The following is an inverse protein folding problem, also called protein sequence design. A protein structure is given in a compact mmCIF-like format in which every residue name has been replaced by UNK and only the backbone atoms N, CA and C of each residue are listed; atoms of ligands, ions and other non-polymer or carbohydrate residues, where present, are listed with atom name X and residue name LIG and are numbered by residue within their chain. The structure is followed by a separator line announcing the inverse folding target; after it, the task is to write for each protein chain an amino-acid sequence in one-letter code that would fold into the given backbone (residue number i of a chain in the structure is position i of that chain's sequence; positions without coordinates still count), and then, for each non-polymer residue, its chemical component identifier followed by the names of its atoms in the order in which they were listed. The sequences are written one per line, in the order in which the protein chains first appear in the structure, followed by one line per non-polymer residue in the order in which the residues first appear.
data_IF_535776931117
#
_entry.id   IF_535776931117
#
_cell.length_a   1.000
_cell.length_b   1.000
_cell.length_c   1.000
_cell.angle_alpha   90.00
_cell.angle_beta   90.00
_cell.angle_gamma   90.00
#
_symmetry.space_group_name_H-M   'P 1'
#
loop_
_entity.id
_entity.type
_entity.pdbx_description
1 polymer ?
#
# COMPACT_ATOMS: atom_id res chain seq x y z
N UNK A 1 -48.18 -16.12 -5.01
CA UNK A 1 -46.78 -16.50 -5.07
C UNK A 1 -45.58 -16.51 -5.84
N UNK A 2 -46.38 -16.67 -7.65
CA UNK A 2 -45.10 -16.29 -8.27
C UNK A 2 -44.59 -14.78 -8.16
N UNK A 3 -45.87 -13.72 -8.30
CA UNK A 3 -45.60 -12.02 -8.52
C UNK A 3 -44.63 -11.96 -6.79
N UNK A 4 -44.62 -12.54 -5.48
CA UNK A 4 -43.91 -11.92 -4.44
C UNK A 4 -42.24 -12.78 -4.69
N UNK A 5 -42.48 -14.15 -5.32
CA UNK A 5 -40.78 -14.40 -6.19
C UNK A 5 -40.37 -13.42 -7.07
N UNK A 6 -41.03 -13.16 -7.95
CA UNK A 6 -40.23 -12.22 -8.76
C UNK A 6 -40.14 -10.88 -8.28
N UNK A 7 -41.40 -10.60 -7.41
CA UNK A 7 -40.42 -9.39 -7.10
C UNK A 7 -39.54 -9.68 -6.09
N UNK A 8 -38.95 -10.21 -5.11
CA UNK A 8 -37.97 -10.42 -4.33
C UNK A 8 -36.54 -11.15 -5.15
N UNK A 9 -36.50 -11.72 -6.11
CA UNK A 9 -35.79 -11.29 -7.51
C UNK A 9 -35.17 -10.32 -7.96
N UNK A 10 -36.17 -9.42 -8.36
CA UNK A 10 -35.83 -8.10 -8.86
C UNK A 10 -35.62 -7.15 -7.95
N UNK A 11 -35.79 -7.28 -6.86
CA UNK A 11 -35.60 -6.51 -5.28
C UNK A 11 -33.51 -7.04 -5.18
N UNK A 12 -33.28 -8.21 -5.15
CA UNK A 12 -32.26 -8.69 -5.11
C UNK A 12 -31.37 -8.42 -6.25
N UNK A 13 -31.64 -8.20 -7.23
CA UNK A 13 -30.93 -7.33 -8.48
C UNK A 13 -30.48 -6.63 -8.49
N UNK A 14 -31.54 -5.96 -8.03
CA UNK A 14 -31.57 -3.86 -8.08
C UNK A 14 -30.36 -3.63 -6.85
N UNK A 15 -30.37 -4.54 -5.74
CA UNK A 15 -29.36 -4.20 -4.62
C UNK A 15 -27.83 -4.61 -4.56
N UNK A 16 -28.22 -5.95 -5.40
CA UNK A 16 -26.30 -6.20 -6.26
C UNK A 16 -25.91 -5.39 -7.09
N UNK A 17 -26.74 -4.88 -8.10
CA UNK A 17 -26.82 -3.98 -9.04
C UNK A 17 -25.66 -2.35 -8.51
N UNK A 18 -26.87 -1.77 -7.16
CA UNK A 18 -26.54 -0.49 -6.73
C UNK A 18 -24.49 -1.27 -5.87
N UNK A 19 -24.94 -2.51 -4.86
CA UNK A 19 -23.48 -2.83 -4.48
C UNK A 19 -22.41 -2.71 -5.69
N UNK A 20 -22.36 -3.18 -6.78
CA UNK A 20 -21.65 -3.25 -7.81
C UNK A 20 -21.24 -1.82 -8.21
N UNK A 21 -22.15 -0.90 -8.42
CA UNK A 21 -21.73 0.70 -8.93
C UNK A 21 -20.94 0.87 -8.05
N UNK A 22 -21.57 1.13 -6.69
CA UNK A 22 -21.02 1.75 -5.30
C UNK A 22 -19.46 1.16 -4.76
N UNK A 23 -19.35 -0.46 -5.26
CA UNK A 23 -17.95 -0.58 -4.27
C UNK A 23 -16.89 -0.17 -4.26
N UNK A 24 -16.59 0.53 -5.23
CA UNK A 24 -15.14 1.64 -5.02
C UNK A 24 -15.75 2.32 -3.82
N UNK A 25 -16.56 2.67 -2.93
CA UNK A 25 -16.79 3.91 -2.09
C UNK A 25 -16.72 3.05 -1.06
N UNK A 26 -16.82 1.18 -1.18
CA UNK A 26 -16.59 0.84 0.03
C UNK A 26 -15.61 -0.08 -0.21
N UNK A 27 -14.37 0.39 -0.79
CA UNK A 27 -13.15 -0.57 -1.06
C UNK A 27 -12.13 1.06 -0.49
N UNK A 28 -12.25 2.08 -1.28
CA UNK A 28 -11.85 3.03 -1.01
C UNK A 28 -12.32 4.88 -0.65
N UNK A 29 -11.28 4.33 0.78
CA UNK A 29 -11.75 5.59 1.64
C UNK A 29 -11.26 6.74 2.04
N UNK A 30 -10.58 7.61 1.09
CA UNK A 30 -9.56 8.19 1.36
C UNK A 30 -10.60 9.84 1.95
N UNK A 31 -9.83 10.43 2.74
CA UNK A 31 -9.82 11.60 3.35
C UNK A 31 -9.87 12.72 2.12
N UNK A 32 -10.48 13.26 1.40
CA UNK A 32 -10.40 14.23 0.40
C UNK A 32 -10.05 15.84 1.00
N UNK A 33 -9.78 16.03 2.05
CA UNK A 33 -9.31 17.12 2.63
C UNK A 33 -7.84 17.41 2.38
N UNK A 34 -7.57 18.85 1.39
CA UNK A 34 -6.13 18.98 1.60
C UNK A 34 -5.21 18.98 2.51
N UNK A 35 -3.99 18.62 2.59
CA UNK A 35 -2.99 18.11 2.96
C UNK A 35 -2.25 19.26 3.49
N UNK A 36 -1.85 19.93 4.63
CA UNK A 36 -1.19 21.44 4.44
C UNK A 36 0.51 20.68 3.62
N UNK A 37 1.26 21.85 3.48
CA UNK A 37 2.43 21.61 3.27
C UNK A 37 3.31 20.90 3.49
N UNK A 38 4.36 19.86 2.86
CA UNK A 38 4.82 19.37 3.65
C UNK A 38 6.14 19.90 4.85
N UNK A 39 6.56 20.96 4.41
CA UNK A 39 7.46 21.81 5.37
C UNK A 39 6.70 22.32 6.26
N UNK A 40 5.55 22.56 7.04
CA UNK A 40 4.67 22.02 8.02
C UNK A 40 4.64 21.36 8.92
N UNK A 41 4.33 20.13 8.41
CA UNK A 41 4.06 19.17 8.78
C UNK A 41 5.00 18.17 8.96
N UNK A 42 6.23 18.57 8.52
CA UNK A 42 7.76 17.72 9.09
C UNK A 42 9.19 18.39 8.53
N UNK A 43 9.94 18.91 9.52
CA UNK A 43 11.02 19.58 9.31
C UNK A 43 11.96 19.13 8.07
N UNK A 44 12.41 19.64 6.98
CA UNK A 44 13.22 18.92 5.96
C UNK A 44 11.97 18.24 4.85
N UNK A 45 10.83 18.43 5.13
CA UNK A 45 9.85 17.65 4.47
C UNK A 45 9.95 18.13 2.72
N UNK A 46 9.14 18.21 1.81
CA UNK A 46 9.50 19.17 0.71
C UNK A 46 8.08 18.00 -0.16
N UNK A 47 7.07 19.25 -0.87
CA UNK A 47 5.77 18.70 -1.55
C UNK A 47 6.39 18.24 -3.09
N UNK A 48 6.11 16.82 -2.69
CA UNK A 48 6.78 16.45 -4.38
C UNK A 48 5.19 16.58 -5.22
N UNK A 49 5.55 17.11 -6.71
CA UNK A 49 4.32 16.72 -7.99
C UNK A 49 4.74 14.85 -8.70
N UNK A 50 4.12 14.25 -8.61
CA UNK A 50 4.29 13.08 -9.27
C UNK A 50 3.18 13.16 -10.47
N UNK A 51 3.78 13.36 -11.71
CA UNK A 51 3.12 13.04 -12.78
C UNK A 51 2.93 12.01 -13.37
N UNK A 52 1.63 11.59 -13.58
CA UNK A 52 1.16 10.01 -13.63
C UNK A 52 0.69 9.81 -15.40
N UNK A 53 1.04 8.89 -16.06
CA UNK A 53 1.14 8.58 -17.48
C UNK A 53 -0.04 8.81 -18.08
N UNK A 54 -1.22 9.35 -17.45
CA UNK A 54 -2.95 9.70 -17.97
C UNK A 54 -3.29 11.30 -17.22
N UNK A 55 -1.44 11.55 -16.84
CA UNK A 55 -1.72 13.39 -17.13
C UNK A 55 -2.40 13.94 -16.02
N UNK A 56 -2.56 13.05 -14.53
CA UNK A 56 -2.42 13.84 -13.07
C UNK A 56 -1.13 14.44 -12.90
N UNK A 57 -1.77 15.34 -11.93
CA UNK A 57 -0.66 15.76 -11.14
C UNK A 57 -0.91 15.56 -9.87
N UNK A 58 -0.83 14.51 -8.98
CA UNK A 58 -0.33 14.49 -7.61
C UNK A 58 0.82 14.70 -6.42
N UNK A 59 -0.01 15.42 -5.82
CA UNK A 59 0.67 15.90 -4.55
C UNK A 59 1.58 14.57 -3.14
N UNK A 60 2.57 14.42 -2.46
CA UNK A 60 3.06 13.35 -2.14
C UNK A 60 4.15 14.39 -0.94
N UNK A 61 4.44 13.45 -0.14
CA UNK A 61 5.42 13.85 0.72
C UNK A 61 6.94 13.70 0.59
N UNK A 62 7.83 14.31 0.31
CA UNK A 62 9.46 13.27 0.34
C UNK A 62 10.35 14.06 0.95
N UNK A 63 11.11 13.77 1.53
CA UNK A 63 12.10 13.74 2.61
C UNK A 63 13.33 12.85 1.71
N UNK A 64 14.32 13.89 1.56
CA UNK A 64 15.58 13.21 1.17
C UNK A 64 16.55 12.39 2.18
N UNK A 65 17.26 11.30 1.70
CA UNK A 65 17.68 10.89 2.61
C UNK A 65 18.96 11.91 2.98
N UNK A 66 20.07 11.18 3.92
CA UNK A 66 21.17 11.63 4.34
C UNK A 66 22.02 11.72 3.38
N UNK A 67 23.57 12.32 3.40
CA UNK A 67 24.34 11.96 2.49
C UNK A 67 25.22 10.45 3.22
N UNK A 68 25.18 9.66 2.13
CA UNK A 68 25.55 8.35 3.08
C UNK A 68 26.14 7.81 1.22
N UNK A 69 26.93 6.56 1.37
CA UNK A 69 27.66 5.35 0.65
C UNK A 69 26.21 4.73 -0.07
N UNK A 70 25.13 4.72 0.48
CA UNK A 70 23.51 4.38 0.00
C UNK A 70 22.65 4.76 0.69
N UNK A 71 22.13 5.66 -0.07
CA UNK A 71 20.60 6.88 0.41
C UNK A 71 19.26 6.04 0.09
N UNK A 72 19.53 5.18 1.14
CA UNK A 72 18.24 3.99 1.07
C UNK A 72 16.86 4.84 1.39
N UNK A 73 15.83 4.82 0.48
CA UNK A 73 14.64 5.55 0.73
C UNK A 73 13.45 4.96 0.01
N UNK A 74 12.42 5.29 1.16
CA UNK A 74 11.24 4.09 1.25
C UNK A 74 10.07 5.06 0.49
N UNK A 75 9.77 3.93 -0.49
CA UNK A 75 8.13 4.95 -1.38
C UNK A 75 7.27 3.85 -0.55
N UNK A 76 6.56 4.99 0.30
CA UNK A 76 5.47 4.40 1.17
C UNK A 76 4.58 4.23 0.13
N UNK A 77 3.86 3.32 -0.01
CA UNK A 77 2.18 3.25 -0.42
C UNK A 77 0.94 3.03 0.80
N UNK A 78 0.26 3.63 0.74
CA UNK A 78 -0.84 3.88 2.13
C UNK A 78 -1.85 2.40 2.13
N UNK A 79 -2.55 2.03 2.71
CA UNK A 79 -3.72 1.33 3.27
C UNK A 79 -4.71 2.39 2.37
N UNK A 80 -6.13 1.64 2.54
CA UNK A 80 -7.19 2.30 1.72
C UNK A 80 -7.90 3.81 2.18
N UNK A 81 -7.94 3.63 3.58
CA UNK A 81 -8.46 4.93 4.24
C UNK A 81 -7.05 6.05 4.83
N UNK A 82 -7.99 7.40 4.77
CA UNK A 82 -7.24 8.66 5.27
C UNK A 82 -6.10 9.33 4.31
N UNK A 83 -5.35 10.37 4.75
CA UNK A 83 -4.52 10.52 3.70
C UNK A 83 -2.95 10.55 4.44
N UNK A 84 -2.28 10.83 3.36
CA UNK A 84 -0.88 10.93 3.79
C UNK A 84 -0.29 11.86 5.86
N UNK A 85 -0.92 12.61 5.83
CA UNK A 85 -1.24 13.05 7.43
C UNK A 85 -1.20 12.23 8.23
N UNK A 86 -1.82 11.17 7.90
CA UNK A 86 -1.98 9.77 9.33
C UNK A 86 -1.21 9.33 9.02
N UNK A 87 0.24 9.39 8.35
CA UNK A 87 1.52 8.48 8.35
C UNK A 87 2.61 8.95 8.78
N UNK A 88 2.33 10.24 9.00
CA UNK A 88 3.90 11.32 9.56
C UNK A 88 4.73 10.54 10.66
N UNK A 89 3.73 10.03 11.72
CA UNK A 89 4.68 8.70 12.79
C UNK A 89 5.50 8.02 12.25
N UNK A 90 5.25 7.00 11.05
CA UNK A 90 6.04 6.27 10.40
C UNK A 90 7.26 6.91 9.38
N UNK A 91 6.76 8.12 8.66
CA UNK A 91 7.86 8.54 7.98
C UNK A 91 8.61 9.19 9.52
N UNK A 92 8.33 9.65 9.93
CA UNK A 92 9.73 10.37 11.59
C UNK A 92 10.33 9.31 11.62
N UNK A 93 9.73 7.96 11.78
CA UNK A 93 10.69 6.42 12.47
C UNK A 93 11.59 6.23 11.39
N UNK A 94 11.58 5.94 10.02
CA UNK A 94 11.93 5.79 9.34
C UNK A 94 12.75 6.73 8.55
N UNK A 95 12.51 8.29 8.83
CA UNK A 95 13.68 9.62 8.69
C UNK A 95 15.08 9.47 10.14
N UNK A 96 14.36 9.38 11.27
CA UNK A 96 15.14 9.15 12.02
C UNK A 96 16.20 7.56 11.90
N UNK A 97 15.88 7.05 11.54
CA UNK A 97 16.42 5.50 11.38
C UNK A 97 17.20 5.92 9.80
N UNK A 98 17.17 6.98 9.42
CA UNK A 98 18.70 7.39 8.33
C UNK A 98 17.85 7.02 7.13
N UNK A 99 16.67 7.32 6.46
CA UNK A 99 15.81 6.83 5.12
C UNK A 99 15.50 8.31 4.47
N UNK A 100 15.75 8.21 3.79
CA UNK A 100 14.59 9.09 2.69
C UNK A 100 13.16 8.48 2.69
N UNK A 101 12.35 9.24 2.63
CA UNK A 101 11.12 8.86 2.28
C UNK A 101 10.22 9.82 1.28
N UNK A 102 9.44 8.71 0.33
CA UNK A 102 8.49 9.43 -0.35
C UNK A 102 7.16 8.64 -0.08
N UNK A 103 6.32 9.76 0.79
CA UNK A 103 5.20 9.42 0.99
C UNK A 103 3.69 9.66 0.09
N UNK A 104 3.34 8.46 -0.92
CA UNK A 104 2.49 8.38 -1.48
C UNK A 104 0.67 9.42 -0.78
N UNK A 105 0.25 10.19 -1.75
CA UNK A 105 -1.38 10.09 -1.61
C UNK A 105 -2.00 9.55 -3.01
N UNK A 106 -2.93 8.77 -3.21
CA UNK A 106 -3.31 8.50 -4.43
C UNK A 106 -4.07 9.70 -5.20
N UNK A 107 -4.60 9.31 -6.27
CA UNK A 107 -5.67 9.86 -7.04
C UNK A 107 -7.10 9.88 -5.75
N UNK A 108 -7.45 10.97 -5.74
CA UNK A 108 -8.65 11.14 -4.83
C UNK A 108 -8.81 11.39 -3.57
N UNK A 109 -7.11 11.24 -2.85
CA UNK A 109 -6.80 11.36 -1.57
C UNK A 109 -6.07 12.41 -1.25
N UNK A 110 -6.59 13.38 -0.05
CA UNK A 110 -5.28 14.34 0.15
C UNK A 110 -5.55 15.56 -0.65
N UNK A 111 -6.63 15.87 -0.98
CA UNK A 111 -6.66 16.70 -2.50
C UNK A 111 -5.92 16.45 -3.40
N UNK A 112 -5.65 15.05 -3.83
CA UNK A 112 -5.59 15.16 -5.12
C UNK A 112 -6.30 14.96 -6.08
N UNK A 113 -6.15 15.29 -7.49
CA UNK A 113 -7.64 14.97 -8.58
C UNK A 113 -7.84 13.49 -9.00
N UNK A 114 -8.87 13.27 -9.68
CA UNK A 114 -9.09 11.86 -10.14
C UNK A 114 -9.81 10.97 -9.05
N UNK A 115 -9.77 10.05 -9.24
CA UNK A 115 -10.70 8.60 -8.53
C UNK A 115 -9.87 7.69 -8.59
N UNK A 116 -9.86 6.54 -7.51
CA UNK A 116 -9.24 5.52 -7.29
C UNK A 116 -9.64 4.47 -7.84
N UNK A 117 -8.82 3.92 -8.54
CA UNK A 117 -9.00 1.91 -9.08
C UNK A 117 -7.87 1.27 -8.91
N UNK A 118 -7.58 -0.17 -9.15
CA UNK A 118 -6.67 -0.68 -8.55
C UNK A 118 -5.45 -0.22 -10.13
N UNK A 119 -6.08 0.40 -11.18
CA UNK A 119 -5.14 0.65 -12.72
C UNK A 119 -4.43 1.69 -11.88
N UNK A 120 -5.54 2.77 -11.78
CA UNK A 120 -4.90 4.34 -11.42
C UNK A 120 -4.01 4.37 -10.50
N UNK A 121 -4.12 3.50 -8.86
CA UNK A 121 -3.10 3.35 -7.98
C UNK A 121 -1.86 2.99 -8.54
N UNK A 122 -1.84 1.87 -9.87
CA UNK A 122 -0.86 1.49 -9.99
C UNK A 122 -0.03 2.42 -11.17
N UNK A 123 -0.50 3.39 -12.21
CA UNK A 123 -0.12 4.77 -12.47
C UNK A 123 0.16 5.34 -11.51
N UNK A 124 -0.27 5.93 -10.56
CA UNK A 124 0.42 6.60 -8.97
C UNK A 124 1.55 6.36 -8.56
N UNK A 125 2.17 4.99 -8.85
CA UNK A 125 3.12 4.11 -7.72
C UNK A 125 3.82 4.35 -8.88
N UNK A 126 3.30 4.12 -10.37
CA UNK A 126 4.23 4.30 -11.42
C UNK A 126 5.07 5.62 -11.46
N UNK A 127 4.26 6.79 -11.41
CA UNK A 127 4.78 8.22 -11.16
C UNK A 127 5.72 8.59 -9.91
N UNK A 128 5.33 8.33 -8.62
CA UNK A 128 6.45 8.02 -7.41
C UNK A 128 7.77 7.33 -7.97
N UNK A 129 7.72 6.39 -8.17
CA UNK A 129 8.92 5.77 -8.95
C UNK A 129 9.75 6.35 -9.83
N UNK A 130 8.97 7.43 -10.75
CA UNK A 130 9.55 7.62 -11.58
C UNK A 130 9.99 9.53 -10.87
N UNK A 131 9.71 9.66 -10.31
CA UNK A 131 10.10 10.66 -9.45
C UNK A 131 11.28 10.38 -8.73
N UNK A 132 11.30 9.36 -8.03
CA UNK A 132 12.42 9.16 -6.70
C UNK A 132 13.59 8.27 -7.79
N UNK A 133 13.68 8.27 -9.30
CA UNK A 133 14.74 7.80 -9.84
C UNK A 133 15.02 9.06 -11.45
N UNK A 134 14.39 9.99 -11.42
CA UNK A 134 14.89 11.06 -12.09
C UNK A 134 14.53 12.55 -11.19
N UNK A 135 13.93 12.96 -10.80
CA UNK A 135 14.20 14.25 -9.87
C UNK A 135 15.04 13.66 -8.39
N UNK A 136 14.67 12.87 -7.96
CA UNK A 136 15.72 12.46 -6.52
C UNK A 136 16.98 11.68 -6.80
N UNK A 137 16.84 11.50 -8.06
CA UNK A 137 18.35 10.94 -8.64
C UNK A 137 18.46 9.83 -7.76
N UNK A 138 17.96 8.80 -7.13
CA UNK A 138 18.03 7.55 -6.80
C UNK A 138 18.27 6.48 -7.36
N UNK A 139 18.96 5.43 -7.77
CA UNK A 139 18.88 4.24 -7.96
C UNK A 139 17.82 2.81 -7.67
N UNK A 140 17.64 2.22 -8.66
CA UNK A 140 16.52 0.84 -8.16
C UNK A 140 17.48 0.46 -6.73
N UNK A 141 18.52 0.49 -6.56
CA UNK A 141 19.34 -0.50 -5.62
C UNK A 141 19.33 0.35 -4.06
N UNK A 142 18.34 1.71 -4.44
CA UNK A 142 18.55 2.48 -2.78
C UNK A 142 17.24 2.49 -2.70
N UNK A 143 16.08 1.86 -3.72
CA UNK A 143 14.46 2.03 -3.18
C UNK A 143 14.06 0.67 -2.50
N UNK A 144 13.02 0.96 -1.46
CA UNK A 144 12.58 -0.02 -0.47
C UNK A 144 11.36 0.45 -0.77
N UNK A 145 10.03 -0.56 -0.88
CA UNK A 145 9.07 -0.29 -1.53
C UNK A 145 8.27 -0.98 -0.14
N UNK A 146 7.81 0.03 0.44
CA UNK A 146 6.47 -0.07 1.80
C UNK A 146 5.26 0.04 1.72
N UNK A 147 3.86 -1.38 1.26
CA UNK A 147 3.09 -1.07 1.08
C UNK A 147 2.30 -1.48 2.60
N UNK A 148 1.25 -0.92 2.36
CA UNK A 148 -0.12 -0.69 3.90
C UNK A 148 -1.07 -2.33 3.44
N UNK A 149 -1.37 -2.70 3.82
CA UNK A 149 -2.89 -3.63 3.37
C UNK A 149 -2.82 -3.26 1.70
N UNK A 150 -3.99 -2.76 1.35
CA UNK A 150 -3.98 -2.30 0.10
C UNK A 150 -2.68 -1.56 -1.33
N UNK A 151 -2.19 -0.89 0.13
CA UNK A 151 -1.09 -0.51 -0.55
C UNK A 151 0.26 -1.47 -0.49
N UNK A 152 0.01 -2.58 0.21
CA UNK A 152 1.02 -3.84 -0.40
C UNK A 152 0.55 -4.31 -1.86
N UNK A 153 -0.59 -4.56 -2.13
CA UNK A 153 -0.91 -4.81 -3.63
C UNK A 153 -0.40 -4.02 -4.52
N UNK A 154 -0.93 -2.59 -4.42
CA UNK A 154 -0.19 -1.36 -5.27
C UNK A 154 1.92 -1.65 -5.58
N UNK A 155 2.80 -1.71 -4.63
CA UNK A 155 3.58 -2.18 -4.44
C UNK A 155 4.18 -3.28 -4.89
N UNK A 156 3.00 -4.23 -4.64
CA UNK A 156 3.44 -5.12 -4.99
C UNK A 156 3.59 -5.54 -6.87
N UNK A 157 2.38 -5.27 -7.69
CA UNK A 157 2.12 -4.77 -8.79
C UNK A 157 3.62 -3.86 -9.50
N UNK A 158 3.63 -3.00 -8.84
CA UNK A 158 4.82 -1.92 -9.18
C UNK A 158 6.46 -3.11 -9.07
N UNK A 159 6.56 -3.75 -8.34
CA UNK A 159 7.81 -4.23 -7.55
C UNK A 159 8.16 -5.49 -8.88
N UNK A 160 6.86 -6.15 -9.34
CA UNK A 160 6.76 -6.78 -10.71
C UNK A 160 7.30 -5.99 -11.99
N UNK A 161 6.87 -5.16 -11.64
CA UNK A 161 7.50 -3.96 -13.22
C UNK A 161 8.51 -3.66 -13.07
N UNK A 162 9.07 -2.90 -12.03
CA UNK A 162 10.47 -2.44 -11.83
C UNK A 162 10.60 -2.71 -10.38
N UNK A 163 11.58 -3.59 -10.20
CA UNK A 163 11.82 -4.34 -8.82
C UNK A 163 12.91 -3.56 -8.04
N UNK A 164 12.80 -3.23 -6.93
CA UNK A 164 13.23 -2.39 -6.24
C UNK A 164 14.36 -2.89 -5.29
N UNK A 165 15.19 -2.32 -4.81
CA UNK A 165 16.31 -3.34 -3.52
C UNK A 165 15.77 -4.28 -2.92
N UNK A 166 14.43 -4.00 -2.24
CA UNK A 166 13.53 -4.51 -0.97
C UNK A 166 11.97 -4.16 -1.19
N UNK A 167 11.67 -5.44 -0.94
CA UNK A 167 9.80 -5.18 -1.41
C UNK A 167 9.12 -5.49 0.55
N UNK A 168 8.50 -4.94 1.60
CA UNK A 168 7.83 -4.51 2.27
C UNK A 168 6.44 -4.50 2.28
N UNK A 169 5.77 -5.57 2.85
CA UNK A 169 4.24 -5.72 3.01
C UNK A 169 3.47 -6.01 4.29
N UNK A 170 2.73 -4.71 4.99
CA UNK A 170 2.58 -4.78 5.92
C UNK A 170 0.97 -5.08 6.02
N UNK A 171 0.82 -5.75 6.65
CA UNK A 171 -0.48 -7.12 6.85
C UNK A 171 -0.93 -7.24 5.43
N UNK A 172 -0.01 -7.90 4.06
CA UNK A 172 -0.43 -7.66 2.72
C UNK A 172 -2.37 -8.93 2.67
N UNK A 173 -2.95 -9.14 1.83
CA UNK A 173 -3.78 -9.70 1.98
C UNK A 173 -3.62 -10.78 0.34
N UNK A 174 -4.40 -11.95 0.23
CA UNK A 174 -4.24 -12.97 -1.11
C UNK A 174 -4.38 -11.96 -2.33
N UNK A 175 -6.05 -11.66 -2.28
CA UNK A 175 -6.86 -10.72 -2.98
C UNK A 175 -7.69 -10.39 -2.83
N UNK A 176 -8.23 -9.05 -2.68
CA UNK A 176 -8.87 -8.12 -1.86
C UNK A 176 -10.43 -9.35 -2.25
N UNK A 177 -10.86 -9.99 -2.76
CA UNK A 177 -12.35 -10.96 -2.80
C UNK A 177 -11.81 -12.13 -1.63
N UNK A 178 -11.03 -12.69 -0.86
CA UNK A 178 -10.51 -12.69 -0.14
C UNK A 178 -10.83 -12.25 2.10
N UNK A 179 -10.71 -10.86 1.31
CA UNK A 179 -10.99 -10.45 2.83
C UNK A 179 -12.34 -9.65 2.61
N UNK A 180 -12.94 -9.34 1.19
CA UNK A 180 -14.49 -8.77 0.85
C UNK A 180 -15.59 -10.14 1.19
N UNK A 181 -14.89 -11.55 1.25
CA UNK A 181 -15.87 -12.63 1.59
C UNK A 181 -16.26 -12.79 2.79
N UNK A 182 -15.27 -12.18 4.15
CA UNK A 182 -15.47 -12.86 5.23
C UNK A 182 -16.72 -11.39 5.80
N UNK A 183 -16.94 -10.18 4.89
CA UNK A 183 -17.59 -9.13 5.25
C UNK A 183 -19.33 -9.52 4.42
N UNK A 184 -19.15 -10.31 3.36
CA UNK A 184 -20.07 -10.32 2.20
C UNK A 184 -19.86 -12.69 1.86
N UNK A 185 -19.90 -12.72 3.42
CA UNK A 185 -19.83 -14.47 2.75
C UNK A 185 -21.18 -15.14 1.96
N UNK A 186 -22.44 -14.11 1.43
CA UNK A 186 -23.60 -14.48 0.43
C UNK A 186 -23.38 -13.68 -1.01
N UNK A 187 -22.20 -13.12 -1.18
CA UNK A 187 -22.04 -12.20 -2.28
C UNK A 187 -20.85 -13.27 -2.96
N UNK A 188 -20.79 -13.54 -4.71
CA UNK A 188 -20.16 -14.04 -5.16
C UNK A 188 -18.91 -13.11 -5.47
N UNK A 189 -18.52 -12.81 -4.11
CA UNK A 189 -17.63 -11.96 -3.91
C UNK A 189 -16.25 -11.63 -5.64
N UNK A 190 -15.74 -12.01 -5.86
CA UNK A 190 -14.46 -12.65 -7.04
C UNK A 190 -15.15 -12.89 -8.32
N UNK A 191 -16.33 -12.73 -8.40
CA UNK A 191 -17.58 -12.42 -9.43
C UNK A 191 -17.77 -10.91 -9.67
N UNK A 192 -17.86 -10.78 -8.74
CA UNK A 192 -18.79 -8.94 -8.94
C UNK A 192 -17.86 -7.80 -8.38
N UNK A 193 -16.51 -7.94 -8.53
CA UNK A 193 -15.28 -7.15 -7.88
C UNK A 193 -14.72 -6.80 -8.81
N UNK A 194 -14.75 -5.29 -8.82
CA UNK A 194 -14.00 -5.08 -10.50
C UNK A 194 -12.65 -5.02 -10.17
N UNK A 195 -12.13 -4.52 -9.17
CA UNK A 195 -10.77 -3.90 -8.51
C UNK A 195 -10.40 -5.06 -7.75
N UNK A 196 -9.30 -5.75 -8.07
CA UNK A 196 -8.95 -7.50 -7.97
C UNK A 196 -7.55 -7.88 -6.63
N UNK A 197 -7.09 -6.64 -6.86
CA UNK A 197 -5.60 -6.48 -6.25
C UNK A 197 -5.15 -7.92 -5.81
N UNK A 198 -4.64 -8.77 -6.83
CA UNK A 198 -4.16 -9.87 -6.65
C UNK A 198 -2.69 -10.31 -6.21
N UNK A 199 -2.26 -10.13 -4.86
CA UNK A 199 -0.74 -9.81 -4.58
C UNK A 199 -0.72 -11.63 -4.55
N UNK A 200 -0.84 -12.42 -3.71
CA UNK A 200 -0.23 -13.79 -3.59
C UNK A 200 -0.05 -14.00 -5.65
N UNK A 201 -0.72 -13.89 -6.52
CA UNK A 201 -0.57 -14.50 -7.60
C UNK A 201 0.84 -13.66 -8.41
N UNK A 202 1.15 -12.40 -7.34
CA UNK A 202 1.97 -11.21 -8.27
C UNK A 202 3.27 -11.68 -7.76
N UNK A 203 3.38 -11.82 -5.99
CA UNK A 203 4.69 -11.80 -5.01
C UNK A 203 5.53 -12.52 -5.47
N UNK A 204 5.26 -13.93 -6.41
CA UNK A 204 6.32 -14.65 -6.62
C UNK A 204 7.23 -14.12 -7.39
N UNK A 205 7.01 -13.62 -8.24
CA UNK A 205 7.43 -12.86 -9.54
C UNK A 205 8.13 -11.51 -9.23
N UNK A 206 8.72 -11.18 -7.98
CA UNK A 206 9.52 -10.20 -7.24
C UNK A 206 10.57 -10.51 -7.52
N UNK A 207 11.51 -9.71 -8.10
CA UNK A 207 13.07 -9.92 -8.12
C UNK A 207 13.60 -9.21 -6.78
N UNK A 208 12.96 -9.25 -5.66
CA UNK A 208 13.25 -8.78 -4.72
C UNK A 208 13.66 -9.36 -3.47
N UNK A 209 14.37 -8.81 -2.10
CA UNK A 209 14.18 -9.93 -0.85
C UNK A 209 12.28 -9.15 -0.57
N UNK A 210 12.10 -10.01 0.11
CA UNK A 210 10.40 -9.70 0.56
C UNK A 210 10.26 -9.90 2.02
N UNK A 211 9.61 -8.89 2.26
CA UNK A 211 9.52 -9.09 3.89
C UNK A 211 8.04 -8.55 3.84
N UNK A 212 7.32 -9.64 4.88
CA UNK A 212 5.84 -9.81 5.33
C UNK A 212 5.96 -9.43 6.88
N UNK A 213 5.07 -8.16 7.20
CA UNK A 213 4.91 -7.76 8.97
C UNK A 213 3.46 -7.79 9.07
N UNK A 214 2.88 -8.80 10.18
CA UNK A 214 1.57 -9.07 10.31
C UNK A 214 1.25 -9.04 11.92
N UNK A 215 -0.04 -8.82 12.18
CA UNK A 215 -0.30 -9.11 13.32
C UNK A 215 -1.23 -10.06 13.94
N UNK A 216 -0.90 -10.66 14.78
CA UNK A 216 -1.54 -12.03 15.08
C UNK A 216 -3.65 -12.07 15.38
N UNK A 217 -3.55 -10.89 16.04
CA UNK A 217 -4.67 -10.30 15.94
C UNK A 217 -5.51 -9.86 15.08
N UNK A 218 -5.13 -9.54 13.60
CA UNK A 218 -5.76 -8.76 13.01
C UNK A 218 -7.09 -9.28 12.52
N UNK A 219 -8.48 -8.68 12.74
CA UNK A 219 -9.63 -9.08 12.38
C UNK A 219 -9.76 -8.66 11.15
N UNK A 220 -9.49 -7.64 10.50
CA UNK A 220 -9.48 -6.99 9.08
C UNK A 220 -8.91 -8.06 7.90
N UNK A 221 -7.74 -7.94 7.77
CA UNK A 221 -6.99 -8.99 7.33
C UNK A 221 -6.32 -10.57 7.88
N UNK A 222 -6.68 -11.44 7.58
CA UNK A 222 -6.62 -12.52 8.83
C UNK A 222 -5.07 -12.80 8.62
N UNK A 223 -4.34 -13.36 9.68
CA UNK A 223 -2.86 -13.26 9.69
C UNK A 223 -2.57 -14.69 8.68
N UNK A 224 -3.35 -15.51 8.65
CA UNK A 224 -3.58 -16.57 7.39
C UNK A 224 -3.44 -15.83 5.86
N UNK A 225 -3.92 -14.77 6.03
CA UNK A 225 -3.51 -13.69 4.55
C UNK A 225 -2.02 -13.57 4.16
N UNK A 226 -1.78 -13.17 5.37
CA UNK A 226 -0.16 -12.33 4.83
C UNK A 226 0.38 -13.59 4.76
N UNK A 227 0.51 -14.69 5.87
CA UNK A 227 1.30 -16.08 6.08
C UNK A 227 1.20 -16.42 4.27
N UNK A 228 -0.01 -16.57 3.80
CA UNK A 228 0.01 -17.04 2.66
C UNK A 228 0.58 -16.27 1.30
N UNK A 229 0.68 -15.08 1.30
CA UNK A 229 1.23 -14.19 0.81
C UNK A 229 3.29 -14.72 0.85
N UNK A 230 3.36 -14.63 2.20
CA UNK A 230 4.93 -14.71 2.18
C UNK A 230 5.41 -16.13 2.21
N UNK A 231 4.21 -16.83 2.10
CA UNK A 231 4.99 -18.87 1.76
C UNK A 231 5.04 -18.65 -0.13
N UNK A 232 4.32 -17.38 -1.22
CA UNK A 232 4.42 -17.40 -2.23
C UNK A 232 5.22 -16.31 -2.60
N UNK A 233 6.35 -15.80 -1.85
CA UNK A 233 7.13 -14.81 -2.10
C UNK A 233 8.16 -15.77 -2.65
N UNK A 234 9.39 -14.90 -3.62
CA UNK A 234 10.25 -15.64 -4.12
C UNK A 234 11.27 -16.08 -2.94
N UNK A 235 11.84 -16.99 -2.87
CA UNK A 235 13.03 -17.62 -1.86
C UNK A 235 12.80 -17.71 -0.67
N UNK A 236 11.43 -17.96 -0.13
CA UNK A 236 11.05 -17.52 1.96
C UNK A 236 11.01 -15.72 2.32
N UNK A 237 10.22 -15.40 1.89
CA UNK A 237 9.56 -14.21 2.34
C UNK A 237 10.06 -14.38 3.82
N UNK A 238 10.91 -13.09 4.80
CA UNK A 238 11.24 -13.19 6.01
C UNK A 238 9.70 -12.66 6.63
N UNK A 239 9.12 -13.62 7.55
CA UNK A 239 7.97 -13.14 8.10
C UNK A 239 8.29 -12.90 9.79
N UNK A 240 7.49 -11.25 9.75
CA UNK A 240 7.07 -10.63 11.23
C UNK A 240 6.42 -10.45 11.68
N UNK A 241 6.10 -11.92 12.60
CA UNK A 241 4.74 -11.62 13.12
C UNK A 241 4.82 -10.65 14.69
N UNK A 242 3.90 -9.82 14.65
CA UNK A 242 4.10 -9.05 16.18
C UNK A 242 2.26 -9.79 16.64
N UNK A 243 2.76 -9.96 18.14
CA UNK A 243 1.72 -10.79 18.87
C UNK A 243 0.81 -9.85 19.06
N UNK A 244 -0.11 -10.44 19.60
CA UNK A 244 -1.08 -9.96 19.76
C UNK A 244 -2.05 -8.11 19.35
N UNK A 245 -1.57 -7.95 18.18
CA UNK A 245 -1.55 -7.18 17.27
C UNK A 245 -2.72 -7.16 16.30
N UNK A 246 -3.35 -6.02 15.86
CA UNK A 246 -4.47 -5.83 15.23
C UNK A 246 -4.33 -5.22 14.20
N UNK A 247 -4.79 -4.67 13.45
CA UNK A 247 -4.65 -4.16 11.55
C UNK A 247 -4.05 -2.83 12.11
N UNK A 248 -4.67 -2.33 12.28
CA UNK A 248 -4.15 -0.96 12.87
C UNK A 248 -3.67 -0.43 14.32
N UNK A 249 -3.31 -1.21 14.67
CA UNK A 249 -2.49 -1.59 15.97
C UNK A 249 -0.77 -0.47 15.67
N UNK A 250 -0.79 0.66 16.88
CA UNK A 250 0.53 1.32 16.42
C UNK A 250 2.06 0.79 16.44
N UNK A 251 2.29 -0.45 16.92
CA UNK A 251 3.36 -1.64 16.68
C UNK A 251 3.19 -1.77 14.81
N UNK A 252 2.15 -2.20 14.47
CA UNK A 252 2.34 -2.21 13.22
C UNK A 252 2.32 -0.54 11.90
N UNK A 253 1.65 0.08 12.65
CA UNK A 253 1.53 1.02 11.83
C UNK A 253 2.64 1.99 11.47
N UNK A 254 3.67 2.22 12.73
CA UNK A 254 4.71 2.87 12.70
C UNK A 254 5.44 2.58 13.75
N UNK A 255 5.59 1.42 14.79
CA UNK A 255 5.94 1.03 16.11
C UNK A 255 7.28 0.45 15.62
N UNK A 256 8.08 0.51 16.26
CA UNK A 256 9.71 0.18 16.26
C UNK A 256 9.85 -1.44 15.06
N UNK A 257 8.80 -2.17 15.63
CA UNK A 257 9.02 -3.23 14.72
C UNK A 257 8.83 -3.40 13.16
N UNK A 258 7.99 -2.26 12.62
CA UNK A 258 8.07 -1.96 11.06
C UNK A 258 9.46 -1.40 10.83
N UNK A 259 9.73 -0.13 11.85
CA UNK A 259 10.73 0.21 11.19
C UNK A 259 12.18 -0.42 11.41
N UNK A 260 12.26 -1.74 12.74
CA UNK A 260 13.64 -2.77 12.42
C UNK A 260 13.60 -3.55 11.59
N UNK A 261 12.07 -3.91 10.75
CA UNK A 261 12.06 -4.84 9.80
C UNK A 261 12.30 -4.32 8.23
N UNK A 262 12.01 -2.77 8.36
CA UNK A 262 12.62 -2.22 7.11
C UNK A 262 14.11 -2.34 7.42
N UNK A 263 14.65 -1.78 8.31
CA UNK A 263 16.54 -1.63 8.71
C UNK A 263 16.78 -2.96 8.08
N UNK A 264 16.47 -4.09 8.67
CA UNK A 264 16.63 -4.94 8.47
C UNK A 264 16.62 -5.58 6.95
N UNK A 265 15.51 -5.60 5.98
CA UNK A 265 15.53 -5.62 4.74
C UNK A 265 16.44 -4.82 3.85
N UNK A 266 16.21 -3.56 4.40
CA UNK A 266 17.65 -3.00 3.51
C UNK A 266 18.65 -3.22 3.77
N UNK A 267 19.42 -4.00 4.93
CA UNK A 267 20.32 -4.43 5.31
C UNK A 267 21.08 -5.67 3.99
N UNK A 268 19.64 -6.58 4.07
CA UNK A 268 19.25 -7.99 3.11
C UNK A 268 20.13 -7.52 1.67
N UNK A 269 19.15 -6.45 1.59
CA UNK A 269 18.92 -5.79 0.20
C UNK A 269 20.19 -4.89 -0.39
N UNK A 270 21.65 -4.79 0.80
CA UNK A 270 23.02 -4.18 0.72
C UNK A 270 22.84 -2.80 0.48
N UNK A 271 21.83 -2.20 1.31
CA UNK A 271 21.57 -0.84 0.92
C UNK A 271 21.25 -0.14 2.40
N UNK A 272 22.40 0.18 3.58
CA UNK A 272 21.73 0.07 4.85
C UNK A 272 21.95 1.66 5.20
N UNK A 273 21.01 2.14 5.77
CA UNK A 273 20.87 3.95 5.25
C UNK A 273 22.32 3.83 6.34
N UNK A 274 21.62 5.71 6.22
CA UNK A 274 22.94 6.50 6.79
C UNK A 274 22.65 6.67 8.62
#
# INVERSE_FOLDING_TARGET
MLMVGLAAVVALVAAVAVLWTFQRRLIFLPDTAPVAPASSLLAGAVDATLTTADGLALRALYVAAPSSPCRASVLIAPGNAGNRADRLPLVRGLRDAGFGVLLLDYRGYGGNPGSPTEDGLALDAAAARAFLTGPAGLSARELIYLGESLGGAVVTRLAVDAPPAGLLLRSPFTELADVARRQFPFLPVRLLLRDRFPVASMVGAVDAPVTVVYGSADTLVPPELSRAVAGTGPGSAVQVVVDGAGHNDPALTHGAVLISATVELARRAGCVPG
#
